data_IF_083191699349
#
_entry.id   IF_083191699349
#
_cell.length_a   1.000
_cell.length_b   1.000
_cell.length_c   1.000
_cell.angle_alpha   90.00
_cell.angle_beta   90.00
_cell.angle_gamma   90.00
#
_symmetry.space_group_name_H-M   'P 1'
#
loop_
_entity.id
_entity.type
_entity.pdbx_description
1 polymer ?
#
# COMPACT_ATOMS: atom_id res chain seq x y z
N UNK A 1 -3.94 60.24 34.41
CA UNK A 1 -4.10 60.97 33.61
C UNK A 1 -4.66 61.03 32.00
N UNK A 2 -6.04 61.93 31.42
CA UNK A 2 -6.89 61.53 30.53
C UNK A 2 -5.64 61.83 29.35
N UNK A 3 -6.12 61.02 28.38
CA UNK A 3 -6.86 61.30 27.27
C UNK A 3 -6.48 62.97 26.27
N UNK A 4 -5.86 62.90 24.96
CA UNK A 4 -5.90 63.88 24.06
C UNK A 4 -3.86 64.01 23.10
N UNK A 5 -3.81 62.70 22.80
CA UNK A 5 -2.87 63.26 22.08
C UNK A 5 -2.87 62.69 20.64
N UNK A 6 -4.00 62.69 20.20
CA UNK A 6 -4.57 62.53 18.94
C UNK A 6 -4.63 64.34 18.33
N UNK A 7 -3.40 64.77 18.20
CA UNK A 7 -3.70 66.37 17.28
C UNK A 7 -2.44 65.43 16.10
N UNK A 8 -3.14 65.31 14.96
CA UNK A 8 -2.86 66.15 13.50
C UNK A 8 -1.49 65.42 13.23
N UNK A 9 -1.37 64.70 12.39
CA UNK A 9 -0.19 64.39 11.19
C UNK A 9 -1.06 64.52 9.77
N UNK A 10 -0.30 65.45 8.71
CA UNK A 10 -1.05 65.39 7.56
C UNK A 10 -1.55 64.43 6.71
N UNK A 11 -2.74 64.39 5.89
CA UNK A 11 -3.40 63.81 4.54
C UNK A 11 -1.69 63.67 3.74
N UNK A 12 -0.71 63.24 3.77
CA UNK A 12 -0.11 63.05 2.78
C UNK A 12 0.53 62.11 2.80
N UNK A 13 -0.02 60.44 3.31
CA UNK A 13 0.21 59.37 2.94
C UNK A 13 -0.94 58.63 1.66
N UNK A 14 -1.50 59.27 0.76
CA UNK A 14 -2.04 59.00 -0.08
C UNK A 14 -1.26 59.01 -1.25
N UNK A 15 -0.29 57.71 -1.26
CA UNK A 15 0.21 57.22 -1.78
C UNK A 15 0.37 56.28 -2.36
N UNK A 16 -0.71 55.88 -3.13
CA UNK A 16 -1.19 54.43 -3.15
C UNK A 16 -0.69 53.63 -3.83
N UNK A 17 -0.26 52.58 -2.99
CA UNK A 17 -0.13 50.95 -3.77
C UNK A 17 -0.93 50.13 -3.27
N UNK A 18 -2.34 50.52 -4.39
CA UNK A 18 -3.36 48.95 -4.41
C UNK A 18 -1.94 48.27 -5.44
N UNK A 19 -1.57 46.85 -4.60
CA UNK A 19 -0.73 45.83 -4.91
C UNK A 19 -1.97 44.72 -4.09
N UNK A 20 -2.95 43.87 -4.80
CA UNK A 20 -4.05 43.27 -4.55
C UNK A 20 -3.06 41.96 -4.30
N UNK A 21 -3.87 41.00 -3.35
CA UNK A 21 -3.31 39.81 -3.06
C UNK A 21 -3.18 38.32 -4.17
N UNK A 22 -1.84 38.27 -4.07
CA UNK A 22 -1.41 37.21 -4.99
C UNK A 22 -0.26 36.10 -4.32
N UNK A 23 -0.91 35.80 -2.82
CA UNK A 23 -0.46 34.31 -2.43
C UNK A 23 -1.69 33.24 -3.48
N UNK A 24 -0.73 32.89 -4.32
CA UNK A 24 -0.65 32.10 -4.79
C UNK A 24 -0.71 30.63 -4.29
N UNK A 25 -1.94 30.16 -3.72
CA UNK A 25 -2.08 28.78 -3.28
C UNK A 25 -1.30 28.41 -3.64
N UNK A 26 -0.11 27.39 -4.07
CA UNK A 26 0.51 26.52 -4.75
C UNK A 26 -0.43 24.62 -4.64
N UNK A 27 -0.67 24.66 -5.70
CA UNK A 27 -1.71 23.45 -5.18
C UNK A 27 -0.27 22.38 -5.57
N UNK A 28 -0.76 21.96 -4.21
CA UNK A 28 1.03 20.97 -3.80
C UNK A 28 0.29 19.15 -5.04
N UNK A 29 -1.12 19.31 -5.58
CA UNK A 29 -1.04 18.54 -6.87
C UNK A 29 -0.65 18.93 -8.20
N UNK A 30 -0.25 20.47 -8.10
CA UNK A 30 -0.13 20.55 -9.25
C UNK A 30 1.58 20.41 -9.73
N UNK A 31 1.44 19.47 -11.13
CA UNK A 31 2.67 18.74 -11.23
C UNK A 31 2.50 19.37 -12.83
N UNK A 32 3.29 20.55 -13.02
CA UNK A 32 3.54 21.00 -14.26
C UNK A 32 4.73 20.39 -15.62
N UNK A 33 5.24 19.03 -14.83
CA UNK A 33 6.13 18.32 -15.19
C UNK A 33 5.11 17.25 -15.91
N UNK A 34 4.43 16.51 -15.55
CA UNK A 34 3.30 15.93 -15.76
C UNK A 34 2.75 16.31 -17.34
N UNK A 35 3.00 14.77 -18.40
CA UNK A 35 2.42 14.83 -19.19
C UNK A 35 1.11 14.84 -19.43
N UNK A 36 -0.04 16.02 -20.29
CA UNK A 36 -0.98 15.08 -19.95
C UNK A 36 -1.54 13.99 -20.63
N UNK A 37 -2.51 13.36 -20.18
CA UNK A 37 -2.79 11.96 -20.20
C UNK A 37 -3.40 11.36 -21.61
N UNK A 38 -2.79 12.30 -22.54
CA UNK A 38 -3.46 12.19 -23.77
C UNK A 38 -2.35 11.43 -24.53
N UNK A 39 -1.18 11.21 -24.10
CA UNK A 39 0.18 10.88 -24.32
C UNK A 39 0.26 9.28 -23.45
N UNK A 40 -0.90 8.92 -22.44
CA UNK A 40 -0.58 7.96 -21.53
C UNK A 40 -0.30 6.89 -22.73
N UNK A 41 0.66 5.91 -23.03
CA UNK A 41 0.40 4.77 -24.17
C UNK A 41 -0.52 3.71 -23.80
N UNK A 42 -1.11 3.69 -24.50
CA UNK A 42 -2.51 2.34 -24.78
C UNK A 42 -1.29 0.83 -24.08
N UNK A 43 -1.18 0.44 -22.82
CA UNK A 43 -1.27 -0.39 -21.94
C UNK A 43 0.84 -0.15 -22.19
N UNK A 44 0.99 -0.08 -20.26
CA UNK A 44 2.75 -0.45 -20.08
C UNK A 44 2.79 -1.49 -20.63
N UNK A 45 2.84 -1.75 -22.25
CA UNK A 45 3.14 -2.92 -22.72
C UNK A 45 4.99 -3.00 -22.89
N UNK A 46 5.74 -2.41 -22.12
CA UNK A 46 6.91 -2.82 -21.60
C UNK A 46 7.25 -3.76 -20.19
N UNK A 47 5.57 -3.40 -19.43
CA UNK A 47 6.35 -4.38 -18.61
C UNK A 47 6.06 -5.62 -18.87
N UNK A 48 6.85 -7.41 -18.76
CA UNK A 48 6.33 -7.96 -18.52
C UNK A 48 5.56 -8.79 -17.82
N UNK A 49 3.95 -9.36 -18.42
CA UNK A 49 3.16 -10.52 -18.13
C UNK A 49 4.01 -11.25 -16.84
N UNK A 50 4.01 -11.01 -15.92
CA UNK A 50 4.36 -12.05 -14.42
C UNK A 50 3.16 -12.69 -14.63
N UNK A 51 3.22 -14.11 -14.75
CA UNK A 51 1.81 -15.11 -14.75
C UNK A 51 2.02 -15.43 -13.41
N UNK A 52 1.09 -15.89 -12.98
CA UNK A 52 0.31 -15.55 -11.73
C UNK A 52 -0.83 -17.26 -11.36
N UNK A 53 -0.34 -18.08 -10.33
CA UNK A 53 -1.19 -19.18 -9.92
C UNK A 53 -1.92 -18.64 -8.93
N UNK A 54 -3.33 -19.49 -8.70
CA UNK A 54 -3.44 -19.28 -6.91
C UNK A 54 -3.40 -20.11 -5.76
N UNK A 55 -2.96 -19.48 -4.60
CA UNK A 55 -2.14 -20.25 -3.52
C UNK A 55 -3.13 -21.15 -3.36
N UNK A 56 -2.60 -22.43 -2.80
CA UNK A 56 -3.46 -23.22 -2.40
C UNK A 56 -4.45 -23.56 -0.72
N UNK A 57 -3.37 -22.53 -0.34
CA UNK A 57 -4.10 -22.14 1.18
C UNK A 57 -4.84 -20.97 0.89
N UNK A 58 -4.40 -19.54 0.51
CA UNK A 58 -5.48 -19.00 0.43
C UNK A 58 -6.29 -17.68 -0.78
N UNK A 59 -5.76 -18.85 -2.18
CA UNK A 59 -6.12 -18.53 -3.21
C UNK A 59 -5.79 -17.14 -4.02
N UNK A 60 -4.72 -16.17 -2.66
CA UNK A 60 -3.79 -15.15 -3.32
C UNK A 60 -3.18 -15.54 -4.76
N UNK A 61 -3.32 -14.53 -5.65
CA UNK A 61 -2.29 -14.87 -6.64
C UNK A 61 -0.80 -14.75 -6.42
N UNK A 62 -0.19 -15.66 -6.44
CA UNK A 62 1.67 -15.77 -6.71
C UNK A 62 2.41 -16.35 -7.35
N UNK A 63 3.00 -16.29 -7.36
CA UNK A 63 4.17 -16.63 -9.10
C UNK A 63 3.84 -18.04 -9.63
N UNK A 64 3.28 -17.92 -11.00
CA UNK A 64 2.99 -19.35 -11.58
C UNK A 64 4.43 -20.13 -11.07
N UNK A 65 4.42 -21.20 -10.84
CA UNK A 65 5.19 -22.10 -10.42
C UNK A 65 6.35 -21.81 -9.08
N UNK A 66 6.18 -21.98 -8.61
CA UNK A 66 6.40 -21.03 -7.29
C UNK A 66 7.26 -22.08 -6.98
N UNK A 67 8.70 -21.81 -6.58
CA UNK A 67 10.02 -22.85 -6.02
C UNK A 67 9.34 -22.86 -4.81
N UNK A 68 9.80 -24.72 -4.63
CA UNK A 68 9.93 -25.32 -3.14
C UNK A 68 10.38 -24.34 -2.20
N UNK A 69 9.89 -24.35 -0.97
CA UNK A 69 9.79 -23.47 0.06
C UNK A 69 9.37 -22.11 -0.45
N UNK A 70 8.54 -21.57 -1.64
CA UNK A 70 7.91 -20.35 -2.02
C UNK A 70 7.22 -20.37 -0.84
N UNK A 71 7.51 -19.27 0.45
CA UNK A 71 5.78 -18.88 1.12
C UNK A 71 5.30 -17.57 0.85
N UNK A 72 4.10 -17.47 1.04
CA UNK A 72 3.09 -16.89 0.51
C UNK A 72 2.69 -15.57 1.41
N UNK A 73 2.89 -14.22 0.46
CA UNK A 73 3.46 -13.20 1.64
C UNK A 73 1.68 -12.92 2.21
N UNK A 74 0.58 -13.61 1.85
CA UNK A 74 -0.39 -13.25 2.44
C UNK A 74 -1.49 -13.94 3.51
N UNK A 75 -1.01 -15.36 3.48
CA UNK A 75 -1.20 -16.04 4.27
C UNK A 75 -0.41 -17.02 5.17
N UNK A 76 1.16 -17.12 4.55
CA UNK A 76 2.06 -17.58 5.17
C UNK A 76 2.53 -19.01 5.11
N UNK A 77 1.57 -19.65 3.88
CA UNK A 77 1.63 -20.89 3.65
C UNK A 77 3.17 -21.59 2.77
N UNK A 78 4.05 -22.09 2.78
CA UNK A 78 5.22 -22.43 2.45
C UNK A 78 4.91 -23.98 1.31
N UNK A 79 5.19 -23.56 -0.02
CA UNK A 79 4.84 -24.45 -1.13
C UNK A 79 5.81 -25.57 -0.80
N UNK A 80 5.33 -26.60 -0.96
CA UNK A 80 5.27 -28.12 -0.12
C UNK A 80 4.45 -28.77 -1.35
N UNK A 81 6.06 -29.41 -2.04
CA UNK A 81 5.41 -29.89 -3.47
C UNK A 81 5.13 -31.77 -3.02
N UNK A 82 5.35 -31.86 -1.29
CA UNK A 82 5.28 -33.42 -0.94
C UNK A 82 3.68 -33.90 -0.36
N UNK A 83 3.32 -32.43 -0.31
CA UNK A 83 1.94 -32.91 -0.10
C UNK A 83 0.92 -32.23 -0.82
N UNK A 84 1.58 -31.93 -2.13
CA UNK A 84 0.38 -31.35 -3.30
C UNK A 84 -0.99 -32.64 -3.81
N UNK A 85 -2.06 -32.40 -3.84
CA UNK A 85 -2.98 -33.17 -4.05
C UNK A 85 -3.08 -33.96 -2.73
N UNK A 86 -2.62 -33.65 -1.37
CA UNK A 86 -3.09 -34.38 -0.56
C UNK A 86 -3.29 -33.48 0.76
N UNK A 87 -4.66 -32.91 0.32
CA UNK A 87 -4.91 -31.78 1.88
C UNK A 87 -4.43 -31.98 2.90
N UNK A 88 -4.92 -33.38 3.34
CA UNK A 88 -4.91 -33.61 5.33
C UNK A 88 -3.90 -34.43 5.16
N UNK A 89 -2.61 -34.48 4.62
CA UNK A 89 -1.23 -35.01 5.17
C UNK A 89 -0.50 -33.75 5.45
N UNK A 90 -0.10 -33.68 6.49
CA UNK A 90 1.03 -32.76 7.52
C UNK A 90 2.27 -32.60 6.59
N UNK A 91 2.49 -31.35 6.40
CA UNK A 91 3.96 -30.71 5.68
C UNK A 91 4.83 -30.36 6.75
N UNK A 92 5.90 -30.89 6.64
CA UNK A 92 7.42 -30.72 7.29
C UNK A 92 7.64 -29.34 7.71
N UNK A 93 7.18 -28.59 5.82
CA UNK A 93 7.88 -27.41 5.79
C UNK A 93 6.90 -26.35 6.52
N UNK A 94 5.68 -26.54 6.70
CA UNK A 94 4.68 -26.27 7.33
C UNK A 94 4.37 -26.03 9.41
N UNK A 95 5.65 -26.57 9.66
CA UNK A 95 5.41 -27.03 11.07
C UNK A 95 4.83 -28.49 11.68
N UNK A 96 4.39 -29.21 10.86
CA UNK A 96 3.39 -30.70 10.84
C UNK A 96 2.18 -29.90 10.19
N UNK A 97 1.44 -28.76 9.54
CA UNK A 97 0.37 -28.47 9.24
C UNK A 97 -0.06 -29.20 7.90
N UNK A 98 -1.22 -29.33 8.08
CA UNK A 98 -1.73 -30.01 6.77
C UNK A 98 -2.51 -29.27 6.12
N UNK A 99 -2.27 -28.88 5.18
CA UNK A 99 -3.48 -27.62 4.24
C UNK A 99 -4.70 -27.27 4.02
N UNK A 100 -5.17 -28.88 4.79
CA UNK A 100 -6.74 -28.14 5.39
C UNK A 100 -6.15 -27.56 6.74
N UNK A 101 -5.57 -27.74 8.08
CA UNK A 101 -5.60 -26.93 8.93
C UNK A 101 -5.33 -25.36 8.44
N UNK A 102 -4.24 -25.33 7.46
CA UNK A 102 -3.49 -24.14 7.33
C UNK A 102 -4.80 -22.99 6.65
N UNK A 103 -5.31 -23.83 6.16
CA UNK A 103 -6.57 -23.33 4.85
C UNK A 103 -7.90 -22.71 6.44
N UNK A 104 -8.27 -23.63 7.02
CA UNK A 104 -8.86 -23.43 8.53
C UNK A 104 -8.20 -22.06 9.66
N UNK A 105 -7.29 -22.04 9.86
CA UNK A 105 -6.25 -21.18 10.83
C UNK A 105 -6.65 -19.57 9.63
N UNK A 106 -5.93 -19.93 8.52
CA UNK A 106 -5.86 -18.69 7.65
C UNK A 106 -7.07 -18.25 7.73
N UNK A 107 -8.88 -18.66 7.27
CA UNK A 107 -10.02 -18.43 7.51
C UNK A 107 -9.87 -17.74 8.92
N UNK A 108 -9.82 -18.03 9.99
CA UNK A 108 -9.99 -17.51 11.38
C UNK A 108 -9.40 -16.58 11.58
N UNK A 109 -7.56 -16.61 11.30
CA UNK A 109 -6.91 -15.62 11.95
C UNK A 109 -6.13 -14.84 11.08
N UNK A 110 -6.26 -14.88 9.77
CA UNK A 110 -5.67 -14.88 8.69
C UNK A 110 -4.11 -15.18 8.76
N UNK A 111 -3.77 -15.99 9.12
CA UNK A 111 -2.43 -16.70 8.88
C UNK A 111 -2.16 -17.84 9.15
N UNK A 112 -1.84 -18.84 8.15
CA UNK A 112 -1.38 -20.23 8.56
C UNK A 112 -1.18 -20.74 10.04
N UNK A 113 0.18 -19.90 10.54
CA UNK A 113 0.56 -20.36 11.93
C UNK A 113 0.25 -19.22 12.73
N UNK A 114 -0.60 -18.99 13.47
CA UNK A 114 -1.43 -17.95 14.61
C UNK A 114 -0.62 -17.80 15.45
N UNK A 115 0.17 -19.14 15.93
CA UNK A 115 0.95 -18.68 16.97
C UNK A 115 2.02 -18.38 17.08
N UNK A 116 2.91 -18.33 16.18
CA UNK A 116 3.99 -17.17 15.38
C UNK A 116 3.85 -15.55 16.06
N UNK A 117 2.25 -15.31 16.06
CA UNK A 117 1.65 -14.26 16.48
C UNK A 117 1.78 -13.66 17.59
N UNK A 118 1.29 -14.87 18.58
CA UNK A 118 0.81 -14.47 19.74
C UNK A 118 1.75 -14.87 20.74
N UNK A 119 3.13 -15.64 20.18
CA UNK A 119 4.37 -15.96 20.84
C UNK A 119 5.27 -14.68 21.24
N UNK A 120 4.87 -13.41 20.27
CA UNK A 120 5.56 -12.14 20.42
C UNK A 120 4.89 -10.94 21.02
N UNK A 121 3.49 -10.94 21.46
CA UNK A 121 2.61 -10.46 21.97
C UNK A 121 3.09 -10.00 23.89
#
# INVERSE_FOLDING_TARGET
>A
MNKDEYAFLPEAFFGGVQEQEDEKELDPYFRPDAVSGEDEPDGLDWMPETPTEPCPCCGAEIPENPSWGYICPMCGWEIDYDVEGEPDKPSDQNHGLSLTEARWNFHSFGTVAPWKIIENG
#
